data_IF_432879366429
#
_entry.id   IF_432879366429
#
_cell.length_a   1.000
_cell.length_b   1.000
_cell.length_c   1.000
_cell.angle_alpha   90.00
_cell.angle_beta   90.00
_cell.angle_gamma   90.00
#
_symmetry.space_group_name_H-M   'P 1'
#
loop_
_entity.id
_entity.type
_entity.pdbx_description
1 polymer ?
#
# COMPACT_ATOMS: atom_id res chain seq x y z
N UNK A 1 -5.54 0.12 41.59
CA UNK A 1 -6.83 0.30 40.30
C UNK A 1 -5.85 -0.12 39.07
N UNK A 2 -6.68 -1.41 38.49
CA UNK A 2 -5.73 -1.94 37.47
C UNK A 2 -6.39 -0.81 36.05
N UNK A 3 -5.97 -0.31 35.47
CA UNK A 3 -6.44 0.75 34.93
C UNK A 3 -6.13 0.13 33.38
N UNK A 4 -7.24 -1.01 32.86
CA UNK A 4 -8.01 -0.81 31.80
C UNK A 4 -7.49 -1.82 30.59
N UNK A 5 -7.02 -2.57 31.24
CA UNK A 5 -5.95 -3.75 29.96
C UNK A 5 -7.17 -5.07 30.20
N UNK A 6 -8.33 -5.15 29.05
CA UNK A 6 -8.61 -6.21 28.89
C UNK A 6 -8.21 -7.64 28.15
N UNK A 7 -7.62 -8.90 28.24
CA UNK A 7 -6.98 -9.72 27.94
C UNK A 7 -7.72 -10.80 27.79
N UNK A 8 -8.08 -11.82 26.82
CA UNK A 8 -8.23 -12.76 26.96
C UNK A 8 -7.56 -13.88 27.77
N UNK A 9 -7.55 -14.78 28.08
CA UNK A 9 -7.20 -15.99 28.83
C UNK A 9 -6.40 -16.51 27.75
N UNK A 10 -6.82 -17.15 26.55
CA UNK A 10 -6.14 -17.56 25.61
C UNK A 10 -4.70 -16.67 25.25
N UNK A 11 -4.65 -15.49 24.71
CA UNK A 11 -3.51 -14.21 24.62
C UNK A 11 -2.02 -14.57 24.87
N UNK A 12 -1.22 -14.98 24.53
CA UNK A 12 0.05 -14.70 25.02
C UNK A 12 1.02 -13.41 24.91
N UNK A 13 1.57 -12.91 26.29
CA UNK A 13 2.24 -11.56 25.96
C UNK A 13 3.37 -12.15 26.57
N UNK A 14 4.60 -11.14 25.70
CA UNK A 14 5.80 -11.43 26.07
C UNK A 14 6.67 -10.06 26.79
N UNK A 15 7.84 -10.47 27.75
CA UNK A 15 8.18 -9.49 28.42
C UNK A 15 8.64 -8.18 27.78
N UNK A 16 8.20 -7.38 28.80
CA UNK A 16 8.31 -6.00 28.58
C UNK A 16 7.30 -5.14 28.14
N UNK A 17 6.01 -5.84 27.90
CA UNK A 17 5.08 -5.04 27.41
C UNK A 17 4.36 -4.01 27.98
N UNK A 18 4.69 -2.91 27.50
CA UNK A 18 3.64 -1.35 28.01
C UNK A 18 2.88 -1.04 27.38
N UNK A 19 1.74 -1.13 28.12
CA UNK A 19 0.37 -0.09 27.12
C UNK A 19 -0.03 0.66 28.11
N UNK A 20 -1.07 1.69 27.27
CA UNK A 20 -1.94 2.46 27.78
C UNK A 20 -3.47 2.71 28.48
N UNK A 21 -3.96 3.01 28.48
CA UNK A 21 -5.67 3.03 28.83
C UNK A 21 -6.64 2.38 27.95
N UNK A 22 -7.68 1.39 28.70
CA UNK A 22 -8.27 0.84 27.85
C UNK A 22 -7.87 0.22 26.40
N UNK A 23 -7.16 -0.84 26.36
CA UNK A 23 -6.59 -1.50 25.75
C UNK A 23 -7.24 -2.92 26.01
N UNK A 24 -7.58 -3.44 24.72
CA UNK A 24 -8.62 -4.69 24.66
C UNK A 24 -7.55 -5.49 23.66
N UNK A 25 -7.24 -6.98 24.26
CA UNK A 25 -6.72 -8.23 23.42
C UNK A 25 -7.45 -9.32 23.20
N UNK A 26 -7.47 -9.92 22.26
CA UNK A 26 -8.58 -11.10 21.56
C UNK A 26 -7.90 -12.27 21.81
N UNK A 27 -8.65 -13.00 21.79
CA UNK A 27 -8.26 -14.49 21.79
C UNK A 27 -7.29 -15.12 21.08
N UNK A 28 -6.14 -15.91 21.00
CA UNK A 28 -5.25 -16.16 20.40
C UNK A 28 -4.40 -15.38 20.42
N UNK A 29 -4.35 -14.18 20.51
CA UNK A 29 -3.67 -13.06 19.96
C UNK A 29 -2.05 -13.18 20.64
N UNK A 30 -0.76 -13.07 20.27
CA UNK A 30 0.42 -13.42 20.45
C UNK A 30 1.12 -11.78 20.20
N UNK A 31 1.42 -11.50 21.16
CA UNK A 31 2.49 -10.55 21.75
C UNK A 31 3.62 -10.88 21.84
N UNK A 32 5.11 -10.53 21.32
CA UNK A 32 6.56 -10.49 21.51
C UNK A 32 7.02 -9.53 22.71
N UNK A 33 8.49 -9.69 22.48
CA UNK A 33 8.99 -8.89 23.88
C UNK A 33 9.26 -7.49 23.35
N UNK A 34 9.04 -6.57 24.42
CA UNK A 34 9.92 -4.90 24.49
C UNK A 34 8.10 -4.41 23.45
N UNK A 35 7.16 -4.62 22.98
CA UNK A 35 5.93 -4.07 22.50
C UNK A 35 5.66 -3.05 23.51
N UNK A 36 5.00 -2.21 22.64
CA UNK A 36 4.60 -1.08 23.17
C UNK A 36 3.33 -0.56 22.59
N UNK A 37 2.21 -0.27 24.11
CA UNK A 37 1.15 -0.31 23.14
C UNK A 37 0.16 1.55 23.30
N UNK A 38 -0.44 2.25 22.68
CA UNK A 38 -1.12 3.37 23.27
C UNK A 38 -2.47 3.01 23.78
N UNK A 39 -3.12 3.56 24.28
CA UNK A 39 -4.73 4.34 24.84
C UNK A 39 -5.65 3.52 23.98
N UNK A 40 -6.53 2.94 24.38
CA UNK A 40 -7.97 2.60 23.34
C UNK A 40 -7.58 1.90 21.63
N UNK A 41 -6.29 0.74 22.03
CA UNK A 41 -6.03 -0.01 21.37
C UNK A 41 -6.98 -1.28 21.43
N UNK A 42 -7.68 -2.02 19.86
CA UNK A 42 -8.39 -3.24 20.01
C UNK A 42 -6.80 -3.96 19.05
N UNK A 43 -7.09 -5.27 19.68
CA UNK A 43 -6.28 -6.04 19.01
C UNK A 43 -7.06 -7.73 18.97
N UNK A 44 -7.65 -7.75 17.58
CA UNK A 44 -8.66 -8.69 17.48
C UNK A 44 -8.21 -9.97 17.63
N UNK A 45 -8.71 -11.20 17.87
CA UNK A 45 -8.67 -12.43 17.61
C UNK A 45 -7.12 -13.03 16.58
N UNK A 46 -6.36 -13.95 16.59
CA UNK A 46 -5.71 -14.30 16.11
C UNK A 46 -4.52 -13.51 15.51
N UNK A 47 -4.64 -12.06 16.08
CA UNK A 47 -3.34 -11.33 15.52
C UNK A 47 -1.96 -11.56 15.82
N UNK A 48 -1.10 -11.82 15.65
CA UNK A 48 0.55 -11.57 15.95
C UNK A 48 1.52 -10.56 16.16
N UNK A 49 2.02 -9.62 16.85
CA UNK A 49 2.70 -8.65 17.32
C UNK A 49 3.80 -9.37 17.60
N UNK A 50 5.01 -9.16 16.34
CA UNK A 50 6.70 -9.80 16.96
C UNK A 50 6.95 -8.69 17.77
N UNK A 51 8.77 -8.80 17.88
CA UNK A 51 9.09 -8.04 18.99
C UNK A 51 9.70 -6.56 18.62
N UNK A 52 9.96 -5.53 19.49
CA UNK A 52 9.89 -4.25 19.41
C UNK A 52 8.63 -3.51 18.73
N UNK A 53 7.48 -3.84 18.27
CA UNK A 53 6.93 -2.91 17.78
C UNK A 53 6.20 -1.77 18.69
N UNK A 54 5.90 -1.01 18.07
CA UNK A 54 5.45 0.06 18.67
C UNK A 54 3.87 0.69 18.02
N UNK A 55 2.52 0.91 18.81
CA UNK A 55 1.55 0.94 18.38
C UNK A 55 0.73 1.92 19.02
N UNK A 56 0.76 3.22 18.16
CA UNK A 56 0.05 4.36 18.53
C UNK A 56 -1.93 4.35 19.74
N UNK A 57 -2.21 5.25 19.84
CA UNK A 57 -3.45 5.56 20.11
C UNK A 57 -4.58 5.12 19.29
N UNK A 58 -5.32 4.64 19.62
CA UNK A 58 -6.99 4.65 19.35
C UNK A 58 -6.48 3.70 17.95
N UNK A 59 -5.59 2.34 17.48
CA UNK A 59 -5.71 1.81 16.71
C UNK A 59 -6.04 0.34 17.01
N UNK A 60 -6.39 -0.19 15.54
CA UNK A 60 -7.20 -1.30 15.62
C UNK A 60 -6.57 -2.22 15.00
N UNK A 61 -5.68 -3.18 15.37
CA UNK A 61 -5.21 -4.28 14.12
C UNK A 61 -6.48 -5.55 14.62
N UNK A 62 -6.68 -5.77 13.13
CA UNK A 62 -7.92 -6.40 12.88
C UNK A 62 -7.09 -8.16 13.12
N UNK A 63 -8.29 -9.32 13.02
CA UNK A 63 -8.12 -10.30 13.30
C UNK A 63 -7.11 -11.19 12.20
N UNK A 64 -6.16 -11.91 12.97
CA UNK A 64 -5.07 -12.74 11.79
C UNK A 64 -3.62 -11.56 11.53
N UNK A 65 -3.79 -10.61 11.63
CA UNK A 65 -3.21 -9.41 11.25
C UNK A 65 -1.83 -10.01 11.48
N UNK A 66 -0.36 -9.48 10.98
CA UNK A 66 0.77 -9.86 11.22
C UNK A 66 1.73 -8.99 11.02
N UNK A 67 2.24 -8.11 12.33
CA UNK A 67 3.35 -7.56 12.28
C UNK A 67 4.82 -8.08 12.77
N UNK A 68 5.63 -8.16 11.77
CA UNK A 68 7.09 -8.16 12.18
C UNK A 68 7.64 -7.47 12.89
N UNK A 69 9.16 -7.63 13.43
CA UNK A 69 9.76 -7.35 14.18
C UNK A 69 9.47 -5.58 13.85
N UNK A 70 10.05 -4.92 14.86
CA UNK A 70 10.18 -3.63 14.98
C UNK A 70 9.28 -2.73 13.88
N UNK A 71 7.57 -3.27 13.72
CA UNK A 71 6.71 -2.56 13.11
C UNK A 71 6.11 -1.40 14.06
N UNK A 72 5.94 -0.25 13.22
CA UNK A 72 5.33 0.82 13.85
C UNK A 72 4.38 1.44 13.22
N UNK A 73 2.80 1.54 14.53
CA UNK A 73 1.73 1.86 13.46
C UNK A 73 1.51 3.25 14.46
N UNK A 74 1.30 4.39 13.94
CA UNK A 74 0.88 5.88 14.26
C UNK A 74 -0.72 5.06 14.50
N UNK A 75 -0.92 6.64 15.52
CA UNK A 75 -2.38 6.73 16.13
C UNK A 75 -4.00 6.80 14.75
N UNK A 76 -4.86 6.14 15.47
CA UNK A 76 -6.06 6.18 14.74
C UNK A 76 -5.85 5.59 13.18
N UNK A 77 -5.02 4.07 12.92
CA UNK A 77 -4.64 3.64 12.14
C UNK A 77 -5.44 2.05 12.48
N UNK A 78 -6.35 1.50 11.16
CA UNK A 78 -6.79 0.34 11.37
C UNK A 78 -6.10 -0.49 10.16
N UNK A 79 -5.44 -1.70 10.96
CA UNK A 79 -4.63 -3.09 10.18
C UNK A 79 -5.18 -4.09 10.22
N UNK A 80 -5.77 -4.65 8.74
CA UNK A 80 -6.15 -5.57 8.54
C UNK A 80 -7.38 -5.79 8.29
N UNK A 81 -8.30 -4.73 8.04
CA UNK A 81 -9.60 -4.56 7.66
C UNK A 81 -10.19 -5.59 6.54
N UNK A 82 -11.57 -6.06 6.89
CA UNK A 82 -12.00 -6.73 5.89
C UNK A 82 -13.00 -5.57 5.09
N UNK A 83 -12.97 -6.26 3.89
CA UNK A 83 -13.75 -5.60 3.07
C UNK A 83 -15.36 -5.11 2.76
N UNK A 84 -16.14 -4.68 3.17
CA UNK A 84 -17.67 -4.75 3.35
C UNK A 84 -17.69 -4.23 1.43
N UNK A 85 -18.42 -5.93 0.96
CA UNK A 85 -18.79 -5.42 -0.62
C UNK A 85 -20.13 -5.09 -0.47
N UNK A 86 -20.68 -4.75 -1.44
CA UNK A 86 -22.18 -4.04 -1.50
C UNK A 86 -22.79 -4.98 -2.57
N UNK A 87 -23.81 -5.66 -2.41
CA UNK A 87 -24.72 -6.51 -3.24
C UNK A 87 -24.32 -6.64 -4.61
N UNK A 88 -24.11 -5.28 -5.17
CA UNK A 88 -23.87 -5.16 -6.27
C UNK A 88 -22.23 -4.82 -7.15
N UNK A 89 -21.48 -5.08 -5.72
CA UNK A 89 -19.88 -5.26 -6.53
C UNK A 89 -19.77 -6.57 -7.04
N UNK A 90 -18.86 -6.21 -8.08
CA UNK A 90 -18.01 -6.95 -8.74
C UNK A 90 -16.65 -7.43 -8.27
N UNK A 91 -16.57 -7.10 -6.81
CA UNK A 91 -15.19 -7.39 -6.27
C UNK A 91 -15.49 -8.94 -6.13
N UNK A 92 -14.15 -9.56 -5.67
CA UNK A 92 -14.29 -11.32 -5.30
C UNK A 92 -14.76 -11.36 -4.13
N UNK A 93 -15.72 -12.12 -3.56
CA UNK A 93 -15.86 -12.54 -2.38
C UNK A 93 -14.95 -13.64 -2.04
N UNK A 94 -14.44 -14.02 -1.65
CA UNK A 94 -13.43 -14.69 -0.91
C UNK A 94 -12.97 -14.21 0.61
N UNK A 95 -12.52 -15.39 1.36
CA UNK A 95 -12.11 -15.04 2.56
C UNK A 95 -10.43 -14.41 2.28
N UNK A 96 -10.13 -13.83 3.27
CA UNK A 96 -8.95 -12.88 3.22
C UNK A 96 -8.64 -13.79 4.04
N UNK A 97 -6.87 -14.09 4.08
CA UNK A 97 -5.96 -13.84 5.26
C UNK A 97 -5.67 -12.56 5.53
N UNK A 98 -5.03 -12.47 7.26
CA UNK A 98 -4.74 -10.84 7.78
C UNK A 98 -3.91 -10.68 7.00
N UNK A 99 -3.74 -9.69 6.99
CA UNK A 99 -2.73 -8.02 6.82
C UNK A 99 -1.33 -8.77 7.22
N UNK A 100 -0.46 -8.16 6.15
CA UNK A 100 1.47 -8.94 6.87
C UNK A 100 2.18 -7.44 6.38
N UNK A 101 2.81 -6.96 7.49
CA UNK A 101 4.13 -5.88 7.87
C UNK A 101 4.98 -6.58 7.65
N UNK A 102 5.89 -6.71 6.57
CA UNK A 102 7.33 -7.08 7.16
C UNK A 102 8.48 -6.14 8.15
N UNK A 103 9.73 -6.90 8.55
CA UNK A 103 10.29 -6.28 9.55
C UNK A 103 10.25 -5.02 9.13
N UNK A 104 10.32 -3.49 10.32
CA UNK A 104 11.03 -2.72 10.50
C UNK A 104 9.63 -1.53 9.20
N UNK A 105 8.27 -2.03 9.07
CA UNK A 105 7.97 -0.97 8.64
C UNK A 105 6.99 0.16 9.18
N UNK A 106 6.95 1.23 8.50
CA UNK A 106 6.12 2.37 9.67
C UNK A 106 4.66 2.90 9.19
N UNK A 107 3.52 2.52 9.41
CA UNK A 107 2.42 2.97 9.14
C UNK A 107 1.83 4.20 9.87
N UNK A 108 1.28 5.38 8.96
CA UNK A 108 1.40 6.70 9.45
C UNK A 108 -0.21 6.75 10.10
N UNK A 109 -0.57 7.74 10.85
CA UNK A 109 -1.90 8.12 11.48
C UNK A 109 -2.79 7.99 10.29
N UNK A 110 -3.87 7.17 10.64
CA UNK A 110 -5.53 7.50 10.13
C UNK A 110 -5.47 6.66 8.68
N UNK A 111 -4.26 5.62 8.69
CA UNK A 111 -4.21 4.96 7.51
C UNK A 111 -4.99 3.75 7.66
N UNK A 112 -5.36 3.34 6.30
CA UNK A 112 -6.31 2.11 6.57
C UNK A 112 -5.68 0.75 5.64
N UNK A 113 -5.54 -0.41 6.09
CA UNK A 113 -4.86 -1.13 5.58
C UNK A 113 -5.94 -2.54 5.20
N UNK A 114 -5.85 -3.29 4.25
CA UNK A 114 -7.01 -4.01 4.00
C UNK A 114 -6.48 -5.26 4.19
N UNK A 115 -7.00 -6.43 4.84
CA UNK A 115 -6.94 -7.94 5.02
C UNK A 115 -6.48 -8.33 2.88
N UNK A 116 -5.51 -9.61 3.20
CA UNK A 116 -5.29 -10.00 2.05
C UNK A 116 -3.75 -9.39 1.75
N UNK A 117 -3.52 -8.51 2.36
CA UNK A 117 -2.35 -7.32 1.82
C UNK A 117 -1.42 -7.80 2.37
N UNK A 118 0.06 -7.52 1.68
CA UNK A 118 1.23 -8.25 2.03
C UNK A 118 2.39 -6.62 2.01
N UNK A 119 2.97 -6.51 3.01
CA UNK A 119 4.17 -5.90 2.46
C UNK A 119 5.77 -6.42 2.89
N UNK A 120 6.51 -6.10 2.02
CA UNK A 120 7.76 -6.64 2.25
C UNK A 120 8.52 -5.75 3.51
N UNK A 121 9.94 -5.94 3.66
CA UNK A 121 10.47 -4.98 4.90
C UNK A 121 10.43 -3.59 4.57
N UNK A 122 10.60 -2.85 5.64
CA UNK A 122 11.21 -0.97 5.66
C UNK A 122 10.30 -0.22 4.22
N UNK A 123 9.11 -0.90 4.46
CA UNK A 123 8.07 -0.06 3.97
C UNK A 123 7.08 1.23 4.59
N UNK A 124 7.15 2.25 4.05
CA UNK A 124 6.56 3.17 5.02
C UNK A 124 5.14 4.10 3.80
N UNK A 125 4.29 3.36 4.67
CA UNK A 125 2.64 4.33 4.63
C UNK A 125 2.61 5.58 5.00
N UNK A 126 2.19 6.27 4.32
CA UNK A 126 2.17 7.83 4.99
C UNK A 126 0.90 8.39 5.15
N UNK A 127 0.47 9.26 6.06
CA UNK A 127 -0.97 9.25 6.73
C UNK A 127 -2.09 9.08 6.25
N UNK A 128 -3.24 9.29 6.24
CA UNK A 128 -4.33 8.61 5.44
C UNK A 128 -4.01 8.46 4.32
N UNK A 129 -3.22 7.69 4.29
CA UNK A 129 -3.19 6.55 3.30
C UNK A 129 -4.37 5.07 3.36
N UNK A 130 -4.83 4.67 1.91
CA UNK A 130 -5.21 3.87 2.02
C UNK A 130 -5.19 2.50 0.96
N UNK A 131 -4.99 1.34 1.63
CA UNK A 131 -4.25 0.06 0.64
C UNK A 131 -5.48 -0.89 1.11
N UNK A 132 -6.11 -1.17 0.14
CA UNK A 132 -7.10 -2.03 -0.55
C UNK A 132 -6.94 -3.95 -0.75
N UNK A 133 -7.50 -4.41 -0.48
CA UNK A 133 -7.02 -6.02 -0.09
C UNK A 133 -6.53 -6.76 -1.60
N UNK A 134 -5.99 -7.86 -1.18
CA UNK A 134 -5.22 -8.33 -2.34
C UNK A 134 -3.86 -7.27 -2.37
N UNK A 135 -3.68 -6.12 -2.39
CA UNK A 135 -2.17 -6.06 -2.63
C UNK A 135 -1.03 -6.95 -2.57
N UNK A 136 0.49 -6.23 -3.21
CA UNK A 136 1.52 -6.43 -2.58
C UNK A 136 2.29 -5.84 -2.87
N UNK A 137 3.23 -5.33 -1.74
CA UNK A 137 4.35 -4.38 -1.59
C UNK A 137 5.74 -5.41 -1.44
N UNK A 138 6.60 -4.97 -2.67
CA UNK A 138 7.94 -5.30 -2.20
C UNK A 138 8.48 -4.60 -0.85
N UNK A 139 10.28 -4.67 -0.72
CA UNK A 139 10.69 -4.16 0.40
C UNK A 139 10.70 -2.30 -0.18
N UNK A 140 10.89 -2.10 1.14
CA UNK A 140 11.27 -0.56 0.88
C UNK A 140 10.11 0.23 0.24
N UNK A 141 9.33 0.09 -0.17
CA UNK A 141 8.03 0.69 -0.77
C UNK A 141 7.77 1.93 0.19
N UNK A 142 7.61 2.93 -0.66
CA UNK A 142 6.98 4.09 0.51
C UNK A 142 5.68 4.50 -0.24
N UNK A 143 4.56 4.81 0.05
CA UNK A 143 3.51 4.96 0.06
C UNK A 143 3.51 6.33 0.32
N UNK A 144 3.36 7.13 0.19
CA UNK A 144 2.98 8.74 0.51
C UNK A 144 1.73 9.10 0.76
N UNK A 145 1.38 10.06 1.53
CA UNK A 145 0.14 10.77 2.66
C UNK A 145 -1.53 10.47 1.38
N UNK A 146 -2.27 10.25 1.67
CA UNK A 146 -3.43 10.24 0.92
C UNK A 146 -3.27 9.61 -0.16
N UNK A 147 -2.53 8.46 -0.29
CA UNK A 147 -2.36 7.76 -1.64
C UNK A 147 -3.51 6.51 -1.11
N UNK A 148 -4.36 6.08 -2.29
CA UNK A 148 -5.04 5.19 -2.46
C UNK A 148 -4.68 4.11 -3.56
N UNK A 149 -4.37 3.50 -3.25
CA UNK A 149 -3.93 2.03 -3.73
C UNK A 149 -4.73 1.21 -3.76
N UNK A 150 -5.85 0.89 -4.94
CA UNK A 150 -6.92 -0.25 -4.95
C UNK A 150 -6.13 -1.92 -5.23
N UNK A 151 -7.66 -2.60 -4.70
CA UNK A 151 -7.35 -3.98 -4.60
C UNK A 151 -6.64 -4.68 -5.69
N UNK A 152 -6.00 -5.52 -5.94
CA UNK A 152 -5.19 -6.89 -6.73
C UNK A 152 -4.24 -5.92 -7.61
N UNK A 153 -3.53 -4.83 -7.15
CA UNK A 153 -2.17 -4.05 -7.25
C UNK A 153 -0.86 -4.81 -6.75
N UNK A 154 -0.08 -4.56 -7.51
CA UNK A 154 1.34 -5.19 -7.21
C UNK A 154 2.51 -4.02 -7.04
N UNK A 155 3.38 -4.34 -6.36
CA UNK A 155 3.92 -2.84 -6.09
C UNK A 155 6.19 -3.19 -5.89
N UNK A 156 6.52 -3.05 -6.90
CA UNK A 156 7.64 -3.36 -6.73
C UNK A 156 8.81 -3.35 -5.53
N UNK A 157 9.33 -3.42 -5.09
CA UNK A 157 10.74 -2.84 -4.10
C UNK A 157 11.41 -1.70 -4.66
N UNK A 158 11.31 -0.99 -3.86
CA UNK A 158 12.03 0.51 -3.71
C UNK A 158 11.37 1.58 -4.66
N UNK A 159 9.80 1.20 -4.64
CA UNK A 159 8.97 2.12 -5.56
C UNK A 159 8.60 3.12 -4.77
N UNK A 160 8.41 4.38 -4.77
CA UNK A 160 7.83 5.73 -3.92
C UNK A 160 6.64 5.88 -5.27
N UNK A 161 5.71 6.04 -4.12
CA UNK A 161 4.15 6.53 -4.90
C UNK A 161 4.26 8.20 -3.79
N UNK A 162 4.02 9.17 -3.95
CA UNK A 162 4.05 10.51 -3.63
C UNK A 162 2.29 10.66 -3.49
N UNK A 163 2.61 11.66 -2.96
CA UNK A 163 1.21 12.16 -1.92
C UNK A 163 0.30 12.49 -2.89
N UNK A 164 -1.28 11.95 -2.55
CA UNK A 164 -2.55 11.52 -3.49
C UNK A 164 -2.41 11.22 -4.62
N UNK A 165 -1.57 10.72 -4.54
CA UNK A 165 -1.77 9.61 -5.90
C UNK A 165 -2.55 8.39 -6.05
N UNK A 166 -3.51 8.17 -6.66
CA UNK A 166 -4.50 7.18 -6.98
C UNK A 166 -3.83 5.85 -7.86
N UNK A 167 -3.85 5.12 -7.33
CA UNK A 167 -3.33 3.75 -8.02
C UNK A 167 -4.37 3.05 -7.83
N UNK A 168 -5.17 2.48 -9.33
CA UNK A 168 -6.23 2.00 -9.19
C UNK A 168 -6.00 0.11 -9.36
N UNK A 169 -7.05 -0.57 -9.66
CA UNK A 169 -6.84 -1.77 -9.08
C UNK A 169 -6.32 -2.58 -10.59
N UNK A 170 -5.59 -3.74 -10.17
CA UNK A 170 -4.77 -4.63 -11.19
C UNK A 170 -3.66 -3.93 -11.75
N UNK A 171 -3.17 -2.83 -11.38
CA UNK A 171 -1.69 -2.14 -11.60
C UNK A 171 -0.82 -2.68 -11.06
N UNK A 172 0.36 -2.76 -12.09
CA UNK A 172 1.42 -3.54 -11.89
C UNK A 172 2.44 -2.10 -11.79
N UNK A 173 3.12 -1.60 -10.50
CA UNK A 173 4.31 -1.03 -10.97
C UNK A 173 5.68 -2.55 -10.45
N UNK A 174 6.25 -2.26 -11.38
CA UNK A 174 8.08 -3.06 -10.79
C UNK A 174 8.66 -2.09 -10.21
N UNK A 175 9.96 -2.49 -9.70
CA UNK A 175 10.95 -1.74 -8.67
C UNK A 175 11.42 -0.52 -9.25
N UNK A 176 11.85 0.14 -8.20
CA UNK A 176 12.77 1.57 -8.47
C UNK A 176 11.72 2.74 -9.24
N UNK A 177 10.09 2.47 -9.50
CA UNK A 177 9.72 3.29 -10.12
C UNK A 177 9.27 4.36 -9.22
N UNK A 178 9.23 5.39 -9.53
CA UNK A 178 9.10 6.63 -9.10
C UNK A 178 7.53 7.72 -9.71
N UNK A 179 6.07 7.38 -8.81
CA UNK A 179 5.01 8.52 -9.00
C UNK A 179 4.94 9.33 -8.40
N UNK A 180 4.75 10.77 -9.14
CA UNK A 180 4.77 12.06 -8.35
C UNK A 180 3.34 12.28 -7.96
N UNK A 181 3.17 13.67 -7.12
CA UNK A 181 2.29 13.61 -6.43
C UNK A 181 0.57 13.60 -7.65
N UNK A 182 -0.50 13.33 -6.83
CA UNK A 182 -1.35 13.67 -7.93
C UNK A 182 -1.33 13.00 -9.55
N UNK A 183 -0.64 11.37 -9.41
CA UNK A 183 -0.74 10.73 -10.50
C UNK A 183 -2.28 10.00 -10.59
N UNK A 184 -2.76 9.82 -11.16
CA UNK A 184 -3.97 9.24 -11.28
C UNK A 184 -4.00 7.91 -12.53
N UNK A 185 -3.99 6.72 -11.99
CA UNK A 185 -3.98 5.56 -13.37
C UNK A 185 -5.26 5.44 -13.15
N UNK A 186 -6.40 4.37 -14.35
CA UNK A 186 -7.44 4.17 -14.72
C UNK A 186 -7.19 2.50 -15.40
N UNK A 187 -8.42 1.74 -15.06
CA UNK A 187 -8.88 0.43 -15.57
C UNK A 187 -9.88 0.07 -16.25
N UNK A 188 -10.19 1.24 -16.68
CA UNK A 188 -11.77 0.82 -17.18
C UNK A 188 -12.14 1.65 -18.51
N UNK A 189 -11.88 1.60 -19.37
CA UNK A 189 -12.28 1.91 -20.32
C UNK A 189 -13.61 2.15 -20.68
N UNK A 190 -14.62 1.53 -20.06
CA UNK A 190 -15.93 1.42 -20.51
C UNK A 190 -16.62 2.56 -19.51
N UNK A 191 -16.12 3.10 -18.67
CA UNK A 191 -16.44 4.42 -16.93
C UNK A 191 -17.61 3.46 -17.26
N UNK A 192 -17.51 1.88 -16.34
CA UNK A 192 -19.06 1.47 -15.64
C UNK A 192 -20.08 1.26 -16.36
N UNK A 193 -19.74 1.41 -17.99
CA UNK A 193 -20.90 1.04 -18.95
C UNK A 193 -20.79 -0.44 -19.08
N UNK A 194 -21.74 -1.23 -19.91
CA UNK A 194 -22.01 -2.32 -20.37
C UNK A 194 -21.46 -3.95 -19.32
N UNK A 195 -21.76 -4.97 -19.93
CA UNK A 195 -20.84 -6.40 -19.13
C UNK A 195 -19.56 -6.11 -19.44
N UNK A 196 -19.91 -5.96 -21.02
CA UNK A 196 -18.13 -6.07 -21.74
C UNK A 196 -16.92 -5.45 -20.87
N UNK A 197 -16.96 -4.12 -20.40
CA UNK A 197 -16.08 -3.95 -19.77
C UNK A 197 -15.39 -4.90 -18.39
N UNK A 198 -15.92 -5.83 -18.05
CA UNK A 198 -15.41 -6.87 -16.40
C UNK A 198 -14.34 -7.73 -17.52
N UNK A 199 -14.41 -7.82 -19.20
CA UNK A 199 -13.65 -8.77 -19.68
C UNK A 199 -12.31 -7.65 -20.14
N UNK A 200 -12.31 -6.70 -19.92
CA UNK A 200 -11.17 -5.47 -20.57
C UNK A 200 -10.58 -5.00 -19.27
N UNK A 201 -11.62 -5.10 -17.84
CA UNK A 201 -10.68 -4.46 -16.95
C UNK A 201 -9.05 -5.00 -16.32
N UNK A 202 -8.45 -3.60 -16.54
CA UNK A 202 -6.75 -4.24 -16.29
C UNK A 202 -6.10 -2.62 -16.06
N UNK A 203 -5.34 -2.38 -14.83
CA UNK A 203 -4.84 -1.43 -14.83
C UNK A 203 -3.69 -1.54 -15.65
N UNK A 204 -2.64 -0.08 -15.42
CA UNK A 204 -1.40 -0.26 -16.43
C UNK A 204 -0.06 -0.83 -15.82
N UNK A 205 0.85 -1.29 -16.61
CA UNK A 205 2.14 -1.49 -16.06
C UNK A 205 3.09 -0.54 -16.16
N UNK A 206 4.01 -0.34 -15.16
CA UNK A 206 5.07 0.28 -15.09
C UNK A 206 6.37 -0.13 -14.79
N UNK A 207 7.03 -0.24 -15.84
CA UNK A 207 8.60 -0.96 -15.54
C UNK A 207 9.23 -0.56 -14.91
N UNK A 208 10.74 -0.89 -14.42
CA UNK A 208 11.43 -0.99 -13.85
C UNK A 208 12.19 0.34 -14.03
N UNK A 209 12.43 1.40 -12.83
CA UNK A 209 13.08 2.71 -12.94
C UNK A 209 12.26 3.91 -13.81
N UNK A 210 11.11 3.64 -14.19
CA UNK A 210 10.15 4.31 -15.12
C UNK A 210 9.43 5.45 -13.85
N UNK A 211 9.45 6.88 -14.42
CA UNK A 211 9.03 7.83 -13.41
C UNK A 211 7.91 8.80 -14.14
N UNK A 212 6.89 8.90 -13.27
CA UNK A 212 6.11 9.72 -13.98
C UNK A 212 5.45 10.86 -13.37
N UNK A 213 5.46 11.78 -13.60
CA UNK A 213 5.29 13.10 -13.40
C UNK A 213 4.31 13.79 -12.61
N UNK A 214 3.90 14.52 -12.24
CA UNK A 214 2.86 15.10 -11.24
C UNK A 214 1.82 15.29 -11.82
N UNK A 215 0.87 14.69 -11.64
CA UNK A 215 -1.22 14.99 -12.03
C UNK A 215 -0.80 14.44 -13.66
N UNK A 216 0.22 13.17 -14.01
CA UNK A 216 -0.10 12.71 -15.09
C UNK A 216 -1.41 11.76 -15.11
N UNK A 217 -1.84 11.40 -16.18
CA UNK A 217 -3.01 10.46 -16.47
C UNK A 217 -2.69 8.79 -17.10
N UNK A 218 -2.55 7.88 -16.77
CA UNK A 218 -2.25 6.55 -17.35
C UNK A 218 -3.82 5.74 -17.57
N UNK A 219 -3.70 5.55 -19.02
CA UNK A 219 -5.11 4.99 -19.41
C UNK A 219 -4.88 3.42 -18.69
N UNK A 220 -6.31 3.02 -19.18
CA UNK A 220 -6.51 1.43 -18.59
C UNK A 220 -5.34 0.26 -19.51
N UNK A 221 -4.46 -0.08 -19.16
CA UNK A 221 -4.07 -1.36 -19.79
C UNK A 221 -2.45 -0.88 -20.79
N UNK A 222 -2.21 0.10 -21.02
CA UNK A 222 -1.06 0.49 -21.67
C UNK A 222 0.27 0.42 -20.64
N UNK A 223 1.27 0.10 -21.04
CA UNK A 223 2.72 -0.29 -20.60
C UNK A 223 3.82 1.19 -20.77
N UNK A 224 4.25 1.41 -19.25
CA UNK A 224 5.81 2.92 -19.63
C UNK A 224 6.82 1.56 -19.74
N UNK A 225 6.97 1.83 -20.43
CA UNK A 225 8.52 1.09 -20.55
C UNK A 225 9.31 1.58 -19.35
N UNK A 226 10.37 0.47 -19.23
CA UNK A 226 11.84 0.54 -18.39
C UNK A 226 12.24 1.83 -18.50
N UNK A 227 12.52 2.89 -17.09
CA UNK A 227 13.08 3.98 -17.51
C UNK A 227 12.93 4.70 -18.23
N UNK A 228 11.42 4.70 -18.66
CA UNK A 228 10.70 5.68 -19.35
C UNK A 228 10.42 6.98 -18.62
N UNK A 229 10.34 8.47 -18.89
CA UNK A 229 10.11 9.51 -17.85
C UNK A 229 8.41 10.09 -19.06
N UNK A 230 7.59 10.39 -17.91
CA UNK A 230 6.23 10.88 -18.28
C UNK A 230 6.36 12.21 -17.72
N UNK A 231 6.33 13.34 -18.42
CA UNK A 231 6.07 14.20 -17.86
C UNK A 231 5.00 15.13 -17.35
N UNK A 232 5.12 16.11 -16.65
CA UNK A 232 3.95 16.31 -15.22
C UNK A 232 2.54 16.71 -16.28
N UNK A 233 1.44 16.49 -15.86
CA UNK A 233 0.03 16.82 -16.34
C UNK A 233 0.10 15.76 -17.83
N UNK A 234 0.82 15.22 -18.60
CA UNK A 234 0.12 14.52 -19.38
C UNK A 234 -0.56 13.25 -19.28
N UNK A 235 -1.42 13.56 -20.59
CA UNK A 235 -2.14 12.17 -20.76
C UNK A 235 -1.65 10.73 -21.63
N UNK A 236 -0.81 9.69 -20.98
CA UNK A 236 -0.71 8.61 -21.86
C UNK A 236 -1.74 7.62 -22.32
N UNK A 237 -1.89 7.46 -23.38
CA UNK A 237 -3.23 6.94 -23.89
C UNK A 237 -2.59 5.64 -24.46
N UNK A 238 -1.43 5.67 -24.58
CA UNK A 238 -0.21 4.26 -25.57
C UNK A 238 0.64 4.29 -24.70
N UNK A 239 1.03 2.84 -25.26
CA UNK A 239 2.16 2.15 -24.78
C UNK A 239 3.34 3.25 -24.77
N UNK A 240 4.46 2.92 -23.84
CA UNK A 240 5.68 4.62 -24.09
C UNK A 240 6.83 3.55 -24.21
N UNK A 241 8.02 3.63 -25.43
CA UNK A 241 9.11 3.01 -25.25
C UNK A 241 9.78 2.98 -24.05
N UNK A 242 10.70 1.75 -23.77
CA UNK A 242 11.52 2.11 -22.49
C UNK A 242 12.45 3.36 -23.08
N UNK A 243 12.92 4.15 -21.85
CA UNK A 243 13.78 5.03 -21.94
C UNK A 243 13.45 6.21 -23.00
N UNK A 244 12.36 6.53 -23.12
CA UNK A 244 11.70 7.58 -23.48
C UNK A 244 11.22 8.76 -22.76
N UNK A 245 10.99 10.17 -22.89
CA UNK A 245 10.48 11.01 -22.41
C UNK A 245 9.38 11.22 -23.58
N UNK A 246 8.56 11.63 -23.45
CA UNK A 246 6.77 11.70 -23.24
C UNK A 246 6.05 13.01 -22.67
N UNK A 247 5.44 13.63 -23.43
CA UNK A 247 5.00 15.32 -22.62
C UNK A 247 3.68 15.00 -23.43
N UNK A 248 2.64 15.53 -22.70
CA UNK A 248 1.45 16.52 -23.59
C UNK A 248 0.00 15.51 -23.12
N UNK A 249 -1.48 15.49 -24.13
CA UNK A 249 -2.37 15.91 -23.70
C UNK A 249 -2.99 15.14 -25.41
N UNK A 250 -3.36 14.34 -26.07
CA UNK A 250 -2.14 13.04 -25.35
C UNK A 250 -0.57 13.29 -25.27
N UNK A 251 -0.04 12.53 -24.89
CA UNK A 251 1.36 12.26 -24.32
C UNK A 251 1.93 11.70 -25.91
N UNK A 252 2.83 12.37 -26.19
CA UNK A 252 4.01 12.16 -27.25
C UNK A 252 5.30 11.85 -27.16
N UNK A 253 6.11 11.14 -27.56
CA UNK A 253 7.61 11.03 -27.66
C UNK A 253 7.92 12.32 -27.76
N UNK A 254 8.74 12.83 -27.31
CA UNK A 254 10.10 14.30 -27.18
C UNK A 254 11.12 13.78 -27.69
N UNK A 255 12.28 12.80 -26.93
CA UNK A 255 13.30 12.28 -26.84
C UNK A 255 13.80 11.17 -25.83
N UNK A 256 14.78 10.71 -26.32
CA UNK A 256 15.82 9.90 -25.15
C UNK A 256 15.78 10.42 -23.56
N UNK A 257 15.78 9.81 -22.82
CA UNK A 257 15.98 10.12 -21.31
C UNK A 257 17.57 10.29 -21.06
N UNK A 258 18.46 10.75 -20.75
CA UNK A 258 19.63 11.62 -20.83
C UNK A 258 20.71 9.87 -20.13
N UNK A 259 21.67 9.43 -20.79
CA UNK A 259 22.10 8.30 -19.68
C UNK A 259 22.92 8.41 -18.58
N UNK A 260 22.85 9.69 -17.84
CA UNK A 260 23.27 9.55 -16.60
C UNK A 260 22.04 9.68 -15.81
N UNK A 261 20.60 9.73 -16.00
CA UNK A 261 19.62 10.08 -15.58
C UNK A 261 18.92 8.29 -15.39
N UNK A 262 19.71 7.48 -15.79
CA UNK A 262 19.51 6.08 -15.88
C UNK A 262 19.65 5.46 -13.87
N UNK A 263 18.77 4.44 -14.20
CA UNK A 263 19.58 3.70 -12.60
C UNK A 263 20.82 2.99 -12.41
N UNK A 264 21.25 2.72 -13.76
CA UNK A 264 22.81 1.94 -13.99
C UNK A 264 24.06 3.07 -13.72
N UNK A 265 23.30 3.88 -14.09
CA UNK A 265 24.58 5.09 -14.11
C UNK A 265 24.75 5.84 -12.44
N UNK A 266 23.37 5.84 -12.17
CA UNK A 266 23.50 6.64 -10.88
C UNK A 266 24.01 5.55 -9.65
N UNK A 267 24.12 4.70 -10.04
CA UNK A 267 25.25 3.29 -9.32
C UNK A 267 26.91 3.33 -8.75
N UNK A 268 27.48 4.58 -9.61
CA UNK A 268 28.97 4.46 -9.98
C UNK A 268 29.53 5.53 -9.08
#
# INVERSE_FOLDING_TARGET
MGHGLHSADSATIGGGFAHGLGVAIGEDVKIGDGVTVGSFVVIEAGAHIADGCSIGNHVTICSGARLADGVHVADFAVIGRRPRLAASSTAKREELAGVRLGAGCSVGSHTVLMAGTTFGERCIVGDNAGVRERCTMGDGVVIGRSVTVENDTTIGSRTKIQSGAYITAYVTLEEDVFIAPMVVTTNDNFMGRTQERFKHLRGCTVRRGARVGGGAHLLPGIEIGAEAFIATGAVVTKDVPANTIVMGVPAKPVRPVPAEELLESAEG
#
